data_IF_112471479345
#
_entry.id   IF_112471479345
#
_cell.length_a   1.000
_cell.length_b   1.000
_cell.length_c   1.000
_cell.angle_alpha   90.00
_cell.angle_beta   90.00
_cell.angle_gamma   90.00
#
_symmetry.space_group_name_H-M   'P 1'
#
loop_
_entity.id
_entity.type
_entity.pdbx_description
1 polymer ?
#
# COMPACT_ATOMS: atom_id res chain seq x y z
N UNK A 1 13.24 28.01 84.73
CA UNK A 1 12.45 29.05 83.74
C UNK A 1 12.30 28.36 82.75
N UNK A 2 10.64 27.82 82.28
CA UNK A 2 10.55 27.23 81.35
C UNK A 2 9.66 27.79 80.78
N UNK A 3 9.92 28.50 79.35
CA UNK A 3 9.59 28.89 78.03
C UNK A 3 8.33 27.99 77.37
N UNK A 4 7.21 28.05 77.85
CA UNK A 4 6.05 27.08 77.25
C UNK A 4 5.92 28.11 75.93
N UNK A 5 5.94 27.15 74.72
CA UNK A 5 5.68 27.76 73.11
C UNK A 5 4.49 27.74 73.16
N UNK A 6 3.56 28.77 72.88
CA UNK A 6 2.34 28.14 72.43
C UNK A 6 2.11 27.87 71.49
N UNK A 7 1.98 26.83 70.80
CA UNK A 7 1.39 26.81 69.45
C UNK A 7 -0.01 27.34 69.09
N UNK A 8 -0.10 28.35 68.34
CA UNK A 8 -1.14 28.81 68.01
C UNK A 8 -1.79 27.92 66.91
N UNK A 9 -3.00 27.36 67.15
CA UNK A 9 -3.75 26.54 66.52
C UNK A 9 -4.23 27.65 65.46
N UNK A 10 -4.59 27.88 64.30
CA UNK A 10 -5.09 29.10 63.74
C UNK A 10 -5.51 27.88 62.37
N UNK A 11 -7.15 28.21 62.56
CA UNK A 11 -8.30 27.05 61.62
C UNK A 11 -8.25 28.18 60.52
N UNK A 12 -8.40 27.47 59.40
CA UNK A 12 -8.96 27.33 57.85
C UNK A 12 -9.98 28.51 58.10
N UNK A 13 -9.91 29.39 57.54
CA UNK A 13 -11.20 30.66 56.97
C UNK A 13 -12.12 30.03 56.04
N UNK A 14 -13.47 30.14 56.25
CA UNK A 14 -14.00 29.48 54.64
C UNK A 14 -13.71 30.39 53.34
N UNK A 15 -13.66 31.15 53.58
CA UNK A 15 -13.04 31.97 51.82
C UNK A 15 -11.77 31.37 51.52
N UNK A 16 -11.13 31.01 52.82
CA UNK A 16 -9.80 30.21 51.92
C UNK A 16 -10.06 28.89 51.29
N UNK A 17 -10.75 27.85 51.86
CA UNK A 17 -11.37 26.48 51.65
C UNK A 17 -12.26 26.64 49.95
N UNK A 18 -13.15 28.15 49.82
CA UNK A 18 -13.56 28.65 48.41
C UNK A 18 -12.49 29.07 48.01
N UNK A 19 -11.61 29.67 47.60
CA UNK A 19 -10.46 29.83 47.22
C UNK A 19 -9.92 29.11 46.47
N UNK A 20 -9.45 27.89 47.29
CA UNK A 20 -8.84 26.83 47.27
C UNK A 20 -8.87 25.84 46.05
N UNK A 21 -11.04 25.55 46.49
CA UNK A 21 -11.75 25.05 45.59
C UNK A 21 -12.05 25.45 44.01
N UNK A 22 -11.76 26.97 43.86
CA UNK A 22 -11.83 27.36 43.07
C UNK A 22 -10.99 27.52 41.90
N UNK A 23 -9.51 27.44 42.28
CA UNK A 23 -7.70 27.77 41.99
C UNK A 23 -7.88 26.13 41.78
N UNK A 24 -8.25 25.21 41.98
CA UNK A 24 -8.44 23.42 41.76
C UNK A 24 -9.34 23.20 40.54
N UNK A 25 -10.16 23.98 40.64
CA UNK A 25 -11.61 23.91 39.68
C UNK A 25 -10.85 24.08 37.92
N UNK A 26 -10.10 25.54 37.91
CA UNK A 26 -9.67 25.90 36.70
C UNK A 26 -8.57 25.41 36.62
N UNK A 27 -7.55 24.65 37.21
CA UNK A 27 -6.27 23.82 36.89
C UNK A 27 -6.94 22.77 36.14
N UNK A 28 -7.90 21.77 36.98
CA UNK A 28 -8.51 20.52 36.90
C UNK A 28 -9.10 20.82 35.20
N UNK A 29 -9.91 22.03 34.83
CA UNK A 29 -10.42 22.39 33.49
C UNK A 29 -9.25 22.24 32.26
N UNK A 30 -7.85 23.01 33.31
CA UNK A 30 -6.60 23.30 31.83
C UNK A 30 -6.27 21.75 31.62
N UNK A 31 -6.22 20.86 32.76
CA UNK A 31 -5.41 19.25 32.72
C UNK A 31 -6.37 19.23 31.30
N UNK A 32 -7.67 18.92 31.98
CA UNK A 32 -8.93 18.12 31.20
C UNK A 32 -8.39 18.90 29.88
N UNK A 33 -9.06 20.02 29.29
CA UNK A 33 -8.45 20.24 28.03
C UNK A 33 -7.62 20.15 26.98
N UNK A 34 -6.60 20.08 28.02
CA UNK A 34 -4.79 19.95 27.52
C UNK A 34 -4.65 17.79 27.30
N UNK A 35 -5.59 17.19 28.17
CA UNK A 35 -5.81 15.48 27.65
C UNK A 35 -6.65 15.18 26.61
N UNK A 36 -7.85 15.96 26.47
CA UNK A 36 -8.44 16.36 25.61
C UNK A 36 -7.70 16.33 23.92
N UNK A 37 -6.84 17.48 23.57
CA UNK A 37 -5.67 17.63 22.56
C UNK A 37 -5.07 16.78 22.23
N UNK A 38 -4.37 16.23 23.38
CA UNK A 38 -3.54 15.14 23.06
C UNK A 38 -3.81 13.79 22.33
N UNK A 39 -5.15 13.40 23.17
CA UNK A 39 -6.09 12.17 22.38
C UNK A 39 -6.35 12.49 21.39
N UNK A 40 -7.05 13.57 20.66
CA UNK A 40 -7.42 13.99 19.21
C UNK A 40 -5.93 14.14 18.45
N UNK A 41 -5.21 14.61 18.96
CA UNK A 41 -3.66 14.62 18.14
C UNK A 41 -3.43 12.93 18.08
N UNK A 42 -3.46 12.45 18.72
CA UNK A 42 -3.16 11.03 18.77
C UNK A 42 -3.87 10.30 17.74
N UNK A 43 -5.15 10.50 17.50
CA UNK A 43 -6.27 10.09 16.79
C UNK A 43 -5.46 10.17 15.21
N UNK A 44 -5.41 11.49 15.50
CA UNK A 44 -4.76 12.50 13.67
C UNK A 44 -3.71 11.35 13.31
N UNK A 45 -2.80 11.33 14.16
CA UNK A 45 -1.52 10.33 13.48
C UNK A 45 -1.58 9.39 13.47
N UNK A 46 -2.74 8.39 14.28
CA UNK A 46 -2.45 6.92 14.03
C UNK A 46 -3.50 6.62 12.62
N UNK A 47 -4.21 7.59 12.48
CA UNK A 47 -4.95 7.56 11.04
C UNK A 47 -3.78 7.66 9.67
N UNK A 48 -2.94 8.46 9.99
CA UNK A 48 -2.12 8.93 8.94
C UNK A 48 -0.86 7.68 8.95
N UNK A 49 -1.06 7.11 9.63
CA UNK A 49 -0.06 5.96 10.10
C UNK A 49 -0.61 5.11 9.23
N UNK A 50 -1.76 4.59 9.38
CA UNK A 50 -2.42 3.45 9.01
C UNK A 50 -2.44 3.91 7.75
N UNK A 51 -2.42 5.05 6.39
CA UNK A 51 -3.12 5.01 5.73
C UNK A 51 -1.17 4.62 4.56
N UNK A 52 -0.01 4.99 5.64
CA UNK A 52 1.20 5.14 5.38
C UNK A 52 1.43 3.72 5.18
N UNK A 53 1.23 2.83 6.08
CA UNK A 53 1.24 1.63 6.46
C UNK A 53 0.33 0.91 5.14
N UNK A 54 -0.95 0.85 4.63
CA UNK A 54 -0.82 0.48 2.97
C UNK A 54 -0.55 0.64 2.20
N UNK A 55 -0.35 1.64 1.99
CA UNK A 55 0.99 1.86 0.97
C UNK A 55 1.70 1.25 0.55
N UNK A 56 2.73 0.96 2.18
CA UNK A 56 3.99 0.14 2.20
C UNK A 56 3.60 -1.35 1.91
N UNK A 57 2.30 -1.49 2.19
CA UNK A 57 1.83 -2.75 1.86
C UNK A 57 1.58 -3.27 0.46
N UNK A 58 0.87 -2.34 -0.20
CA UNK A 58 0.91 -2.30 -1.85
C UNK A 58 2.27 -2.72 -2.22
N UNK A 59 3.29 -1.99 -1.87
CA UNK A 59 4.33 -1.57 -2.84
C UNK A 59 5.13 -2.84 -2.32
N UNK A 60 5.20 -3.48 -1.20
CA UNK A 60 6.12 -4.53 -0.74
C UNK A 60 5.66 -5.41 -1.37
N UNK A 61 3.88 -5.60 -1.24
CA UNK A 61 3.35 -7.16 -2.20
C UNK A 61 3.79 -7.21 -3.86
N UNK A 62 3.43 -5.92 -4.56
CA UNK A 62 3.71 -5.26 -5.79
C UNK A 62 5.56 -5.90 -5.92
N UNK A 63 6.18 -5.56 -5.41
CA UNK A 63 7.64 -5.58 -5.54
C UNK A 63 8.22 -6.90 -5.39
N UNK A 64 7.66 -7.52 -4.47
CA UNK A 64 7.42 -8.99 -4.50
C UNK A 64 7.22 -9.98 -5.07
N UNK A 65 6.40 -9.40 -5.59
CA UNK A 65 5.71 -10.51 -7.16
C UNK A 65 6.48 -9.54 -8.16
N UNK A 66 7.04 -8.70 -8.73
CA UNK A 66 7.50 -8.05 -9.90
C UNK A 66 8.93 -8.21 -9.66
N UNK A 67 9.99 -8.61 -8.54
CA UNK A 67 10.91 -9.31 -8.64
C UNK A 67 11.19 -10.46 -8.73
N UNK A 68 10.03 -11.37 -8.80
CA UNK A 68 10.05 -12.87 -9.45
C UNK A 68 9.58 -13.13 -10.54
N UNK A 69 8.96 -11.64 -11.21
CA UNK A 69 8.55 -11.98 -12.57
C UNK A 69 9.80 -13.01 -13.38
N UNK A 70 9.13 -13.58 -14.46
CA UNK A 70 10.09 -14.44 -15.05
C UNK A 70 9.63 -14.61 -16.25
N UNK A 71 10.06 -14.86 -17.51
CA UNK A 71 9.69 -14.85 -19.23
C UNK A 71 9.18 -16.23 -19.41
N UNK A 72 7.99 -16.84 -19.54
CA UNK A 72 7.83 -18.11 -19.71
C UNK A 72 8.61 -18.59 -21.06
N UNK A 73 9.78 -19.06 -21.12
CA UNK A 73 10.34 -19.23 -22.56
C UNK A 73 9.16 -19.90 -23.22
N UNK A 74 9.66 -20.18 -24.54
CA UNK A 74 8.55 -20.52 -25.44
C UNK A 74 8.88 -22.34 -25.59
N UNK A 75 8.26 -22.82 -24.59
CA UNK A 75 8.55 -24.40 -24.02
C UNK A 75 7.44 -24.56 -25.77
N UNK A 76 8.47 -25.59 -26.65
CA UNK A 76 8.04 -25.99 -27.43
C UNK A 76 7.22 -26.95 -27.27
N UNK A 77 6.16 -26.76 -26.60
CA UNK A 77 4.75 -27.38 -26.38
C UNK A 77 4.39 -28.30 -27.88
N UNK A 78 4.26 -29.21 -28.33
CA UNK A 78 3.41 -29.96 -29.31
C UNK A 78 2.20 -29.76 -29.46
N UNK A 79 2.11 -28.66 -28.90
CA UNK A 79 0.68 -28.45 -29.12
C UNK A 79 0.54 -27.18 -30.52
N UNK A 80 -0.44 -27.89 -31.16
CA UNK A 80 -1.29 -27.14 -32.43
C UNK A 80 -1.75 -25.91 -32.55
N UNK A 81 -2.09 -25.24 -31.08
CA UNK A 81 -2.60 -24.26 -30.99
C UNK A 81 -1.66 -23.34 -30.25
N UNK A 82 -1.40 -21.97 -30.82
CA UNK A 82 -0.60 -20.55 -30.54
C UNK A 82 -1.23 -19.96 -29.65
N UNK A 83 -2.09 -20.68 -28.55
CA UNK A 83 -2.33 -19.49 -27.72
C UNK A 83 -0.98 -18.47 -27.30
N UNK A 84 -0.91 -17.23 -27.37
CA UNK A 84 0.57 -16.94 -26.96
C UNK A 84 -0.12 -16.63 -25.48
N UNK A 85 0.74 -17.38 -25.00
CA UNK A 85 0.57 -16.92 -23.09
C UNK A 85 1.51 -15.82 -23.27
N UNK A 86 0.90 -14.64 -22.86
CA UNK A 86 0.90 -13.36 -22.58
C UNK A 86 1.85 -13.27 -21.21
N UNK A 87 3.38 -13.58 -21.20
CA UNK A 87 3.54 -13.73 -19.93
C UNK A 87 3.92 -12.38 -19.07
N UNK A 88 3.84 -10.90 -19.80
CA UNK A 88 4.05 -9.76 -19.22
C UNK A 88 3.16 -8.64 -20.14
N UNK A 89 1.94 -8.45 -19.51
CA UNK A 89 1.02 -7.44 -19.89
C UNK A 89 0.46 -6.54 -19.13
N UNK A 90 0.79 -5.25 -19.12
CA UNK A 90 0.46 -4.02 -18.73
C UNK A 90 -0.63 -3.48 -20.04
N UNK A 91 -1.80 -2.90 -19.29
CA UNK A 91 -2.44 -2.14 -19.95
C UNK A 91 -3.30 -0.70 -19.27
N UNK A 92 -3.43 0.33 -19.66
CA UNK A 92 -3.76 1.11 -18.75
C UNK A 92 -5.38 2.13 -19.55
N UNK A 93 -6.44 2.39 -18.92
CA UNK A 93 -7.69 2.69 -19.27
C UNK A 93 -8.13 3.76 -17.64
N UNK A 94 -8.08 5.30 -18.19
CA UNK A 94 -8.18 6.18 -17.88
C UNK A 94 -6.82 6.45 -16.77
N UNK A 95 -7.55 6.24 -15.44
CA UNK A 95 -6.83 6.48 -14.02
C UNK A 95 -6.02 5.38 -13.55
N UNK A 96 -6.52 4.12 -14.39
CA UNK A 96 -6.40 2.71 -13.73
C UNK A 96 -5.34 2.30 -14.67
N UNK A 97 -4.61 1.12 -14.49
CA UNK A 97 -3.86 0.14 -14.82
C UNK A 97 -4.44 -1.23 -14.63
N UNK A 98 -3.99 -2.20 -15.53
CA UNK A 98 -4.14 -3.78 -14.93
C UNK A 98 -2.88 -4.26 -15.49
N UNK A 99 -2.39 -5.44 -14.52
CA UNK A 99 -1.05 -5.84 -14.78
C UNK A 99 -1.62 -7.38 -14.91
N UNK A 100 -0.95 -7.87 -15.97
CA UNK A 100 -0.77 -9.52 -15.88
C UNK A 100 0.06 -10.19 -15.72
N UNK A 101 1.56 -10.66 -14.72
CA UNK A 101 2.48 -11.45 -15.45
C UNK A 101 2.54 -12.95 -14.90
N UNK A 102 3.89 -13.67 -15.10
CA UNK A 102 3.82 -14.75 -14.34
C UNK A 102 5.16 -14.71 -13.50
N UNK A 103 4.93 -15.07 -12.30
CA UNK A 103 5.44 -15.11 -11.27
C UNK A 103 6.48 -16.43 -10.46
N UNK A 104 7.17 -16.34 -10.23
CA UNK A 104 7.73 -17.55 -8.60
C UNK A 104 7.41 -17.55 -7.55
N UNK A 105 6.64 -16.06 -7.20
CA UNK A 105 6.27 -15.80 -5.78
C UNK A 105 5.40 -16.48 -4.98
N UNK A 106 5.02 -17.64 -5.52
CA UNK A 106 4.23 -18.97 -5.14
C UNK A 106 4.93 -19.64 -4.09
N UNK A 107 4.55 -19.79 -2.58
CA UNK A 107 5.12 -21.11 -1.91
C UNK A 107 3.97 -22.12 -1.74
N UNK A 108 4.40 -23.15 -2.08
CA UNK A 108 3.25 -24.80 -2.74
C UNK A 108 3.56 -24.72 -0.92
N UNK A 109 2.56 -25.66 -0.87
CA UNK A 109 2.33 -26.42 0.63
C UNK A 109 2.85 -27.57 0.58
N UNK A 110 3.38 -27.48 1.52
CA UNK A 110 4.21 -28.79 2.04
C UNK A 110 4.25 -30.12 1.71
N UNK A 111 4.52 -30.46 0.57
CA UNK A 111 3.65 -31.76 -0.08
C UNK A 111 2.62 -32.05 -1.09
N UNK A 112 2.32 -30.60 -1.62
CA UNK A 112 1.82 -30.17 -3.19
C UNK A 112 2.54 -30.65 -4.21
N UNK A 113 1.99 -31.24 -4.63
CA UNK A 113 2.45 -31.54 -6.35
C UNK A 113 2.06 -30.34 -7.57
N UNK A 114 2.28 -28.78 -6.47
CA UNK A 114 1.85 -28.08 -7.31
C UNK A 114 3.41 -27.07 -7.45
N UNK A 115 3.35 -26.63 -8.67
CA UNK A 115 4.37 -25.63 -9.05
C UNK A 115 4.37 -24.41 -8.28
N UNK A 116 5.86 -24.01 -8.17
CA UNK A 116 5.92 -22.74 -7.59
C UNK A 116 5.37 -21.39 -8.63
N UNK A 117 5.20 -21.71 -9.97
CA UNK A 117 5.09 -20.63 -10.73
C UNK A 117 3.51 -20.33 -10.22
N UNK A 118 3.12 -19.06 -11.21
CA UNK A 118 1.60 -18.51 -10.63
C UNK A 118 1.67 -17.63 -11.68
N UNK A 119 0.21 -17.41 -11.91
CA UNK A 119 -0.16 -15.76 -12.78
C UNK A 119 -0.34 -15.25 -12.25
N UNK A 120 0.23 -14.10 -12.21
CA UNK A 120 -0.34 -12.89 -11.07
C UNK A 120 -1.19 -11.89 -11.50
N UNK A 121 -2.13 -11.56 -11.25
CA UNK A 121 -3.35 -9.82 -11.75
C UNK A 121 -3.35 -8.92 -10.57
N UNK A 122 -2.88 -7.76 -11.72
CA UNK A 122 -3.47 -6.88 -10.62
C UNK A 122 -4.51 -5.91 -11.38
N UNK A 123 -5.46 -5.49 -10.78
CA UNK A 123 -6.82 -4.57 -11.39
C UNK A 123 -7.45 -4.04 -10.07
N UNK A 124 -8.33 -2.83 -10.85
CA UNK A 124 -9.26 -1.96 -9.97
C UNK A 124 -10.75 -3.01 -9.89
N UNK A 125 -11.42 -3.30 -8.79
CA UNK A 125 -13.06 -2.98 -8.89
C UNK A 125 -13.91 -1.70 -8.06
N UNK A 126 -14.88 -1.39 -8.61
CA UNK A 126 -15.62 -0.77 -7.81
C UNK A 126 -15.90 -1.52 -6.38
N UNK A 127 -15.80 0.27 -5.33
CA UNK A 127 -16.36 -0.26 -4.08
C UNK A 127 -17.79 -0.24 -3.94
N UNK A 128 -18.29 -1.17 -3.32
CA UNK A 128 -19.92 -1.09 -3.28
C UNK A 128 -19.99 -0.12 -2.02
N UNK A 129 -21.28 0.98 -2.18
CA UNK A 129 -21.58 2.08 -1.36
C UNK A 129 -20.91 3.63 -1.39
N UNK A 130 -19.64 2.99 -2.61
CA UNK A 130 -18.67 4.38 -2.28
C UNK A 130 -18.13 4.69 -3.70
N UNK A 131 -18.89 5.04 -4.75
CA UNK A 131 -18.29 5.41 -6.25
C UNK A 131 -17.43 5.97 -6.59
N UNK A 132 -16.63 6.87 -5.40
CA UNK A 132 -15.54 7.49 -5.62
C UNK A 132 -14.21 6.47 -4.88
N UNK A 133 -14.36 5.50 -4.77
CA UNK A 133 -13.08 4.48 -4.41
C UNK A 133 -12.88 3.21 -5.12
N UNK A 134 -12.15 2.59 -5.23
CA UNK A 134 -11.88 1.60 -5.55
C UNK A 134 -10.85 0.98 -5.05
N UNK A 135 -11.00 -0.80 -4.96
CA UNK A 135 -10.26 -2.09 -4.45
C UNK A 135 -9.56 -2.25 -5.57
N UNK A 136 -7.87 -2.15 -5.06
CA UNK A 136 -6.73 -2.87 -5.53
C UNK A 136 -7.08 -4.26 -5.71
N UNK A 137 -7.50 -4.96 -6.39
CA UNK A 137 -7.26 -6.25 -6.38
C UNK A 137 -5.90 -7.01 -6.93
N UNK A 138 -5.95 -8.13 -5.78
CA UNK A 138 -4.66 -9.38 -6.99
C UNK A 138 -4.94 -10.57 -6.74
N UNK A 139 -5.12 -11.14 -8.06
CA UNK A 139 -5.21 -12.44 -8.11
C UNK A 139 -3.76 -13.25 -7.98
N UNK A 140 -4.50 -14.46 -7.93
CA UNK A 140 -2.88 -15.63 -8.01
C UNK A 140 -3.34 -16.57 -8.43
N UNK A 141 -3.41 -17.31 -9.97
CA UNK A 141 -3.82 -18.66 -10.33
C UNK A 141 -2.59 -19.16 -10.44
N UNK A 142 -2.69 -20.33 -9.59
CA UNK A 142 -1.68 -21.53 -10.36
C UNK A 142 -1.68 -22.45 -11.74
N UNK A 143 -3.09 -21.85 -12.19
CA UNK A 143 -2.83 -22.46 -13.48
C UNK A 143 -2.74 -20.93 -14.49
N UNK A 144 -1.69 -20.65 -15.31
CA UNK A 144 -1.19 -20.06 -16.06
C UNK A 144 -1.88 -19.97 -17.20
N UNK A 145 -2.60 -18.61 -18.02
CA UNK A 145 -3.30 -18.62 -19.08
C UNK A 145 -4.86 -18.78 -19.22
N UNK A 146 -5.31 -18.93 -17.74
CA UNK A 146 -7.32 -18.76 -17.70
C UNK A 146 -7.30 -17.49 -17.43
N UNK A 147 -8.19 -17.19 -17.78
CA UNK A 147 -9.47 -15.87 -17.11
C UNK A 147 -9.96 -15.88 -15.74
N UNK A 148 -10.26 -17.69 -15.95
CA UNK A 148 -10.88 -17.96 -14.73
C UNK A 148 -10.59 -18.58 -13.88
N UNK A 149 -11.06 -18.59 -12.85
CA UNK A 149 -9.80 -19.41 -11.53
C UNK A 149 -9.24 -18.21 -10.72
N UNK A 150 -8.05 -18.87 -10.05
CA UNK A 150 -7.41 -18.23 -8.83
C UNK A 150 -8.20 -17.97 -7.74
N UNK A 151 -6.98 -17.37 -6.43
CA UNK A 151 -8.08 -16.64 -5.36
C UNK A 151 -8.00 -15.33 -6.19
N UNK A 152 -8.69 -14.58 -5.62
CA UNK A 152 -8.72 -13.08 -5.60
C UNK A 152 -9.10 -12.31 -4.45
N UNK A 153 -8.15 -11.76 -4.12
CA UNK A 153 -8.66 -10.77 -2.66
C UNK A 153 -8.07 -9.04 -3.16
N UNK A 154 -8.76 -8.42 -2.69
CA UNK A 154 -8.23 -6.67 -2.14
C UNK A 154 -7.09 -6.26 -1.24
N UNK A 155 -6.22 -5.37 -1.81
CA UNK A 155 -5.23 -5.30 -1.07
C UNK A 155 -5.19 -4.17 -0.26
N UNK A 156 -6.07 -2.98 -0.85
CA UNK A 156 -6.56 -2.05 -0.23
C UNK A 156 -7.79 -1.54 -0.72
N UNK A 157 -8.74 -0.77 -0.32
CA UNK A 157 -10.45 -0.39 -0.60
C UNK A 157 -9.88 0.69 -0.54
N UNK A 158 -9.24 2.28 -0.51
CA UNK A 158 -9.10 3.07 -0.60
C UNK A 158 -8.43 3.71 -1.85
N UNK A 159 -8.17 3.17 -3.12
CA UNK A 159 -7.65 3.75 -3.92
C UNK A 159 -8.46 5.05 -5.17
N UNK A 160 -8.08 5.74 -5.58
CA UNK A 160 -8.61 7.05 -6.01
C UNK A 160 -8.21 6.61 -7.48
N UNK A 161 -6.58 6.04 -7.66
CA UNK A 161 -5.86 6.50 -8.47
C UNK A 161 -4.83 5.48 -8.73
N UNK A 162 -4.47 4.54 -9.75
CA UNK A 162 -3.46 3.02 -9.46
C UNK A 162 -3.18 3.49 -10.87
N UNK A 163 -1.88 3.73 -11.10
CA UNK A 163 -0.84 4.08 -12.93
C UNK A 163 0.41 3.15 -12.81
N UNK A 164 0.83 2.48 -13.55
CA UNK A 164 1.46 1.71 -14.13
C UNK A 164 2.37 2.37 -15.04
N UNK A 165 3.62 2.41 -15.31
CA UNK A 165 4.41 2.81 -16.17
C UNK A 165 5.91 2.35 -16.67
N UNK A 166 6.43 1.44 -17.60
CA UNK A 166 7.32 0.82 -17.50
C UNK A 166 8.08 1.33 -18.67
N UNK A 167 9.89 0.66 -18.16
CA UNK A 167 11.20 1.37 -18.39
C UNK A 167 11.55 -0.09 -19.06
N UNK A 168 11.78 0.08 -20.78
CA UNK A 168 12.90 -1.09 -21.33
C UNK A 168 14.47 -0.83 -20.84
N UNK A 169 15.29 -1.78 -21.18
CA UNK A 169 16.79 -1.70 -20.88
C UNK A 169 17.23 -0.70 -20.92
N UNK A 170 16.86 0.19 -23.00
CA UNK A 170 17.35 1.07 -23.19
C UNK A 170 16.99 2.44 -22.47
N UNK A 171 16.00 2.32 -21.82
CA UNK A 171 15.48 3.43 -21.38
C UNK A 171 16.44 4.02 -19.74
N UNK A 172 17.08 3.10 -19.07
CA UNK A 172 17.74 2.62 -17.76
C UNK A 172 19.46 3.40 -18.42
N UNK A 173 19.47 4.27 -18.93
CA UNK A 173 20.45 5.17 -18.98
C UNK A 173 20.89 6.26 -18.21
N UNK A 174 22.17 5.88 -17.31
CA UNK A 174 23.22 7.03 -16.28
C UNK A 174 22.87 8.20 -16.84
N UNK A 175 22.76 8.48 -17.98
CA UNK A 175 23.20 9.89 -18.75
C UNK A 175 21.79 10.59 -19.27
N UNK A 176 20.74 10.77 -18.01
CA UNK A 176 19.88 11.87 -18.36
C UNK A 176 19.38 12.38 -19.56
N UNK A 177 18.87 11.01 -20.54
CA UNK A 177 17.81 11.99 -21.40
C UNK A 177 16.68 11.59 -21.30
N UNK A 178 15.66 11.80 -21.89
CA UNK A 178 14.32 11.80 -21.68
C UNK A 178 13.82 10.52 -21.93
N UNK A 179 13.43 10.13 -20.72
CA UNK A 179 13.05 8.55 -20.02
C UNK A 179 11.84 8.67 -20.94
N UNK A 180 11.34 7.42 -21.43
CA UNK A 180 10.18 7.73 -22.55
C UNK A 180 9.83 6.53 -21.41
N UNK A 181 8.61 7.08 -21.00
CA UNK A 181 8.01 6.53 -20.16
C UNK A 181 6.76 5.41 -21.09
N UNK A 182 6.46 4.20 -20.81
CA UNK A 182 5.17 3.56 -21.82
C UNK A 182 4.38 3.16 -20.24
N UNK A 183 3.44 3.66 -20.55
CA UNK A 183 1.75 2.90 -20.10
C UNK A 183 1.03 1.35 -20.26
N UNK A 184 1.90 1.39 -21.76
CA UNK A 184 1.56 0.31 -21.86
C UNK A 184 2.47 -1.33 -22.25
N UNK A 185 2.58 -2.28 -21.73
CA UNK A 185 3.91 -3.49 -22.25
C UNK A 185 3.42 -4.61 -22.32
N UNK A 186 3.47 -5.05 -23.31
CA UNK A 186 3.09 -6.46 -24.26
C UNK A 186 4.25 -7.23 -24.51
N UNK A 187 4.51 -8.49 -23.63
CA UNK A 187 5.70 -9.24 -23.96
C UNK A 187 5.50 -10.52 -24.77
N UNK A 188 4.22 -10.31 -25.38
CA UNK A 188 3.64 -11.03 -26.58
C UNK A 188 4.07 -11.15 -27.96
N UNK A 189 5.02 -10.32 -28.05
CA UNK A 189 5.06 -9.95 -29.34
C UNK A 189 6.85 -10.06 -29.90
N UNK A 190 7.14 -11.11 -28.52
CA UNK A 190 8.64 -10.65 -28.34
C UNK A 190 9.79 -10.50 -27.66
N UNK A 191 9.05 -8.88 -27.21
CA UNK A 191 9.62 -8.35 -26.08
C UNK A 191 9.69 -8.64 -24.87
N UNK A 192 11.09 -8.68 -24.41
CA UNK A 192 11.74 -9.08 -22.95
C UNK A 192 10.45 -8.24 -21.66
N UNK A 193 11.10 -8.83 -20.39
CA UNK A 193 10.51 -7.89 -19.59
C UNK A 193 10.98 -6.39 -19.40
N UNK A 194 10.18 -5.50 -18.63
CA UNK A 194 10.23 -4.40 -18.57
C UNK A 194 11.64 -4.48 -17.30
N UNK A 195 12.71 -3.51 -17.78
CA UNK A 195 13.31 -3.41 -16.65
C UNK A 195 13.34 -2.65 -15.42
N UNK A 196 11.99 -2.14 -15.58
CA UNK A 196 11.85 -1.07 -14.12
C UNK A 196 10.18 -1.29 -14.55
N UNK A 197 9.69 -1.07 -13.27
CA UNK A 197 8.20 -0.77 -13.10
C UNK A 197 7.96 0.46 -12.15
N UNK A 198 7.14 1.25 -12.54
CA UNK A 198 7.15 2.92 -11.75
C UNK A 198 5.50 2.49 -11.17
N UNK A 199 5.50 2.10 -10.02
CA UNK A 199 3.82 2.20 -9.27
C UNK A 199 3.66 3.57 -8.87
N UNK A 200 2.70 4.38 -8.91
CA UNK A 200 1.71 5.23 -8.63
C UNK A 200 0.58 4.72 -7.99
N UNK A 201 0.51 5.14 -6.96
CA UNK A 201 -1.34 4.75 -6.22
C UNK A 201 -1.11 6.53 -5.81
N UNK A 202 -2.49 6.68 -5.53
CA UNK A 202 -3.70 7.83 -5.13
C UNK A 202 -3.86 7.04 -4.43
N UNK A 203 -4.25 7.22 -2.80
CA UNK A 203 -5.10 6.52 -1.99
C UNK A 203 -5.93 7.87 -1.25
N UNK A 204 -7.16 7.65 -0.76
CA UNK A 204 -7.99 8.54 0.01
C UNK A 204 -7.31 8.48 1.51
N UNK A 205 -7.22 9.46 1.87
CA UNK A 205 -6.93 9.53 3.23
C UNK A 205 -7.59 10.09 3.99
N UNK A 206 -7.54 9.91 5.53
CA UNK A 206 -8.90 10.08 6.36
C UNK A 206 -9.77 11.52 6.64
N UNK A 207 -9.39 12.03 6.14
CA UNK A 207 -9.98 13.71 5.52
C UNK A 207 -10.34 13.98 4.83
N UNK A 208 -10.62 13.21 3.42
CA UNK A 208 -11.11 12.71 2.40
C UNK A 208 -10.31 13.56 1.71
N UNK A 209 -8.83 14.31 1.79
CA UNK A 209 -7.56 14.51 0.80
C UNK A 209 -6.71 13.30 0.22
N UNK A 210 -6.06 13.03 -0.96
CA UNK A 210 -6.01 12.44 -1.75
C UNK A 210 -4.31 12.65 -1.76
N UNK A 211 -4.22 11.25 -0.98
CA UNK A 211 -2.51 11.57 -1.29
C UNK A 211 -1.62 10.52 -1.89
N UNK A 212 -0.79 10.91 -2.87
CA UNK A 212 -0.44 10.18 -3.82
C UNK A 212 1.19 9.42 -3.58
N UNK A 213 1.44 8.19 -3.52
CA UNK A 213 2.55 7.49 -3.25
C UNK A 213 3.37 6.62 -4.89
N UNK A 214 4.35 6.71 -4.84
CA UNK A 214 5.44 6.18 -5.87
C UNK A 214 6.28 5.19 -5.62
N UNK A 215 6.74 4.81 -6.79
CA UNK A 215 7.96 3.92 -6.32
C UNK A 215 8.29 2.85 -7.40
N UNK A 216 9.57 2.87 -7.37
CA UNK A 216 9.95 2.31 -8.61
C UNK A 216 10.60 0.81 -8.37
N UNK A 217 10.25 -0.14 -9.07
CA UNK A 217 10.53 -1.56 -8.83
C UNK A 217 11.78 -2.11 -10.40
N UNK A 218 13.21 -2.29 -10.03
CA UNK A 218 13.61 -3.13 -10.88
C UNK A 218 13.39 -4.47 -10.84
N UNK A 219 13.10 -5.45 -12.28
CA UNK A 219 12.73 -6.61 -12.71
C UNK A 219 14.49 -7.25 -13.43
N UNK A 220 14.55 -7.96 -11.81
CA UNK A 220 16.04 -8.80 -12.66
C UNK A 220 15.95 -9.65 -13.82
N UNK A 221 16.71 -9.09 -15.06
CA UNK A 221 16.74 -9.93 -15.83
C UNK A 221 17.37 -10.66 -15.98
N UNK A 222 16.83 -12.04 -16.34
CA UNK A 222 18.00 -12.75 -15.92
C UNK A 222 18.58 -13.13 -17.34
N UNK A 223 19.57 -13.15 -17.53
CA UNK A 223 20.57 -13.71 -18.68
C UNK A 223 20.67 -15.12 -19.38
#
# INVERSE_FOLDING_TARGET
MQQQSQTTNEGFTLIEVLLAVFIASIVMGVLYASFFQIIKAKEKVEQELELYHEARVIFSKMTRDLVTAFPRGNVNTISSDPSPSDFFVGGQEGNFSTLTFTSLSRTPAKDAKESDQTEISYYVEPVEDEPELFALMRRDDPTIGTEEGGSQYPISERIVGFTLSYMGESSISLTGGDEELAFEWNSSDGSSLPAAVNINIILRGPRGDDIEFNSLVLIPVVD
#
